data_IF_567455138708
#
_entry.id   IF_567455138708
#
_cell.length_a   1.000
_cell.length_b   1.000
_cell.length_c   1.000
_cell.angle_alpha   90.00
_cell.angle_beta   90.00
_cell.angle_gamma   90.00
#
_symmetry.space_group_name_H-M   'P 1'
#
loop_
_entity.id
_entity.type
_entity.pdbx_description
1 polymer ?
#
# COMPACT_ATOMS: atom_id res chain seq x y z
N UNK A 1 49.13 40.38 -24.87
CA UNK A 1 50.36 40.96 -24.58
C UNK A 1 51.48 40.40 -23.73
N UNK A 2 52.12 39.88 -23.81
CA UNK A 2 53.43 39.34 -22.78
C UNK A 2 54.37 40.68 -22.36
N UNK A 3 54.45 40.91 -21.18
CA UNK A 3 55.34 41.51 -20.53
C UNK A 3 56.59 40.85 -20.64
N UNK A 4 57.56 42.01 -21.39
CA UNK A 4 58.65 41.13 -21.13
C UNK A 4 60.01 42.14 -20.14
N UNK A 5 60.07 41.15 -19.45
CA UNK A 5 60.99 41.65 -18.30
C UNK A 5 62.51 42.52 -18.90
N UNK A 6 62.70 41.65 -19.45
CA UNK A 6 64.19 42.42 -19.95
C UNK A 6 64.26 43.70 -20.82
N UNK A 7 63.01 43.83 -21.57
CA UNK A 7 62.79 44.63 -22.14
C UNK A 7 62.24 46.39 -21.27
N UNK A 8 61.69 45.84 -20.29
CA UNK A 8 60.93 46.78 -19.43
C UNK A 8 62.92 47.32 -18.55
N UNK A 9 63.75 45.99 -18.03
CA UNK A 9 64.77 46.60 -17.10
C UNK A 9 65.74 47.62 -17.60
N UNK A 10 65.77 47.32 -19.47
CA UNK A 10 66.60 47.86 -20.30
C UNK A 10 66.13 49.37 -20.32
N UNK A 11 64.80 49.96 -20.45
CA UNK A 11 64.37 50.85 -20.45
C UNK A 11 64.39 51.97 -18.85
N UNK A 12 64.39 51.44 -18.30
CA UNK A 12 64.45 51.89 -16.82
C UNK A 12 65.98 52.10 -16.37
N UNK A 13 67.12 50.77 -16.91
CA UNK A 13 68.58 51.37 -16.74
C UNK A 13 68.77 52.56 -17.18
N UNK A 14 67.85 52.46 -18.35
CA UNK A 14 68.70 54.09 -18.96
C UNK A 14 68.42 55.43 -18.24
N UNK A 15 67.60 55.33 -17.38
CA UNK A 15 66.91 56.24 -16.46
C UNK A 15 67.39 56.31 -15.29
N UNK A 16 66.96 55.08 -14.93
CA UNK A 16 67.24 55.13 -13.24
C UNK A 16 68.56 55.09 -12.69
N UNK A 17 69.43 54.32 -13.43
CA UNK A 17 70.78 53.37 -13.06
C UNK A 17 70.32 52.02 -12.74
N UNK A 18 70.99 51.26 -12.62
CA UNK A 18 70.95 49.64 -12.69
C UNK A 18 70.29 49.04 -11.57
N UNK A 19 70.72 49.50 -10.12
CA UNK A 19 69.61 49.36 -8.69
C UNK A 19 68.64 49.61 -8.61
N UNK A 20 67.60 50.58 -9.05
CA UNK A 20 66.77 51.03 -8.73
C UNK A 20 65.75 50.25 -10.29
N UNK A 21 66.48 50.18 -11.76
CA UNK A 21 65.70 49.53 -13.09
C UNK A 21 65.49 47.96 -12.37
N UNK A 22 66.49 47.41 -11.19
CA UNK A 22 66.14 45.86 -10.99
C UNK A 22 65.03 45.91 -10.00
N UNK A 23 65.10 47.02 -9.25
CA UNK A 23 63.88 46.62 -8.38
C UNK A 23 62.69 46.71 -8.70
N UNK A 24 62.44 48.12 -9.43
CA UNK A 24 61.38 48.55 -9.97
C UNK A 24 60.72 47.27 -11.41
N UNK A 25 61.89 46.77 -12.34
CA UNK A 25 61.16 45.18 -13.29
C UNK A 25 60.78 44.22 -12.37
N UNK A 26 61.39 43.81 -10.79
CA UNK A 26 61.03 42.91 -9.92
C UNK A 26 59.48 43.36 -9.41
N UNK A 27 59.55 44.28 -8.90
CA UNK A 27 57.73 45.20 -8.72
C UNK A 27 57.19 44.98 -9.50
N UNK A 28 57.16 44.90 -10.94
CA UNK A 28 56.40 45.12 -12.23
C UNK A 28 56.36 43.35 -12.56
N UNK A 29 57.24 42.95 -12.53
CA UNK A 29 56.95 41.28 -12.72
C UNK A 29 56.01 40.77 -11.63
N UNK A 30 56.31 41.03 -10.92
CA UNK A 30 55.12 40.27 -9.35
C UNK A 30 53.42 40.67 -9.63
N UNK A 31 53.52 42.11 -9.96
CA UNK A 31 52.34 42.87 -10.04
C UNK A 31 51.55 42.25 -11.71
N UNK A 32 52.49 41.79 -12.41
CA UNK A 32 51.92 41.20 -13.66
C UNK A 32 51.30 39.85 -13.62
N UNK A 33 52.44 39.17 -12.36
CA UNK A 33 51.57 37.21 -12.49
C UNK A 33 50.40 37.18 -11.39
N UNK A 34 50.49 38.80 -10.43
CA UNK A 34 49.24 38.38 -9.36
C UNK A 34 48.50 39.18 -10.37
N UNK A 35 48.23 40.23 -11.06
CA UNK A 35 47.30 40.34 -12.30
C UNK A 35 47.03 39.45 -13.49
N UNK A 36 47.38 38.34 -13.89
CA UNK A 36 47.75 37.17 -14.51
C UNK A 36 46.28 36.19 -13.67
N UNK A 37 46.56 36.06 -12.79
CA UNK A 37 46.04 34.96 -11.90
C UNK A 37 44.46 35.42 -11.61
N UNK A 38 43.91 36.38 -11.87
CA UNK A 38 42.81 37.41 -11.62
C UNK A 38 41.42 37.18 -12.70
N UNK A 39 40.86 36.61 -11.84
CA UNK A 39 39.54 36.09 -13.43
C UNK A 39 39.41 37.25 -14.44
N UNK A 40 39.64 37.08 -15.31
CA UNK A 40 39.59 38.52 -16.59
C UNK A 40 37.83 38.38 -16.78
N UNK A 41 37.89 39.75 -17.25
CA UNK A 41 36.39 39.90 -17.67
C UNK A 41 36.37 39.17 -18.89
N UNK A 42 36.51 38.63 -19.35
CA UNK A 42 36.03 37.34 -19.97
C UNK A 42 35.79 36.13 -19.84
N UNK A 43 36.67 35.73 -18.85
CA UNK A 43 35.74 34.45 -17.97
C UNK A 43 34.68 35.02 -17.22
N UNK A 44 35.05 35.90 -16.31
CA UNK A 44 33.66 36.76 -15.47
C UNK A 44 32.30 36.68 -16.38
N UNK A 45 32.39 37.17 -17.95
CA UNK A 45 31.14 37.17 -18.34
C UNK A 45 30.89 36.03 -18.90
N UNK A 46 31.61 35.08 -19.52
CA UNK A 46 31.31 33.10 -19.72
C UNK A 46 30.78 33.14 -18.18
N UNK A 47 30.59 33.31 -17.43
CA UNK A 47 30.01 32.55 -16.10
C UNK A 47 29.18 33.42 -15.44
N UNK A 48 29.10 34.78 -15.97
CA UNK A 48 27.84 35.06 -15.84
C UNK A 48 26.69 34.57 -16.89
N UNK A 49 27.06 33.84 -18.00
CA UNK A 49 25.81 33.56 -19.28
C UNK A 49 25.53 32.03 -18.58
N UNK A 50 26.81 31.36 -18.46
CA UNK A 50 26.19 29.97 -17.30
C UNK A 50 25.52 30.08 -16.55
N UNK A 51 26.08 30.87 -15.30
CA UNK A 51 24.79 31.09 -14.24
C UNK A 51 23.10 31.55 -14.66
N UNK A 52 23.12 32.13 -15.62
CA UNK A 52 21.68 33.00 -16.41
C UNK A 52 21.20 31.44 -17.02
N UNK A 53 21.83 30.73 -17.81
CA UNK A 53 21.60 29.43 -18.75
C UNK A 53 21.27 28.32 -17.42
N UNK A 54 21.77 28.24 -15.89
CA UNK A 54 21.73 27.62 -15.64
C UNK A 54 20.18 27.73 -14.37
N UNK A 55 20.20 29.36 -13.95
CA UNK A 55 18.65 29.87 -13.73
C UNK A 55 17.53 29.53 -14.34
N UNK A 56 17.35 29.48 -15.59
CA UNK A 56 16.82 29.43 -16.21
C UNK A 56 16.23 27.75 -16.51
N UNK A 57 17.32 27.06 -16.35
CA UNK A 57 17.11 25.44 -16.45
C UNK A 57 16.78 24.83 -14.86
N UNK A 58 17.07 25.65 -13.95
CA UNK A 58 16.65 25.38 -12.55
C UNK A 58 14.75 25.54 -12.39
N UNK A 59 14.55 26.86 -12.84
CA UNK A 59 13.14 27.18 -13.25
C UNK A 59 12.29 26.37 -13.78
N UNK A 60 12.50 25.85 -15.18
CA UNK A 60 12.21 24.75 -15.66
C UNK A 60 11.98 23.99 -15.06
N UNK A 61 12.88 23.20 -14.72
CA UNK A 61 12.80 22.10 -13.53
C UNK A 61 12.05 22.08 -12.06
N UNK A 62 12.03 23.32 -11.71
CA UNK A 62 10.49 23.95 -10.35
C UNK A 62 9.34 23.32 -11.07
N UNK A 63 9.15 24.03 -12.41
CA UNK A 63 7.25 23.82 -13.29
C UNK A 63 7.25 22.32 -13.39
N UNK A 64 8.23 21.54 -13.66
CA UNK A 64 8.21 20.42 -14.38
C UNK A 64 7.71 19.46 -12.88
N UNK A 65 9.22 19.65 -11.85
CA UNK A 65 8.09 19.51 -10.19
C UNK A 65 7.06 19.47 -9.95
N UNK A 66 6.09 20.88 -9.99
CA UNK A 66 5.25 20.80 -9.62
C UNK A 66 4.41 20.71 -10.32
N UNK A 67 3.76 20.25 -11.63
CA UNK A 67 3.27 18.97 -12.49
C UNK A 67 3.47 17.77 -12.03
N UNK A 68 4.48 17.50 -11.98
CA UNK A 68 4.77 15.82 -11.37
C UNK A 68 3.98 16.00 -10.31
N UNK A 69 3.93 16.71 -9.18
CA UNK A 69 3.58 16.44 -7.94
C UNK A 69 1.71 16.85 -7.85
N UNK A 70 1.34 17.46 -8.79
CA UNK A 70 -0.15 17.65 -9.13
C UNK A 70 -0.27 16.25 -9.78
N UNK A 71 0.18 16.15 -10.55
CA UNK A 71 -0.24 14.18 -11.05
C UNK A 71 -0.12 13.27 -10.40
N UNK A 72 1.00 13.46 -9.13
CA UNK A 72 0.90 12.44 -8.55
C UNK A 72 0.05 12.14 -6.90
N UNK A 73 -0.77 13.95 -7.02
CA UNK A 73 -1.99 13.51 -6.13
C UNK A 73 -3.36 13.31 -6.47
N UNK A 74 -3.03 13.82 -8.05
CA UNK A 74 -4.45 12.96 -9.13
C UNK A 74 -4.56 11.87 -8.72
N UNK A 75 -3.36 11.11 -9.16
CA UNK A 75 -3.19 9.09 -9.12
C UNK A 75 -3.67 8.81 -7.63
N UNK A 76 -3.12 9.75 -6.36
CA UNK A 76 -3.37 9.19 -5.10
C UNK A 76 -4.76 9.20 -4.94
N UNK A 77 -5.57 10.27 -5.75
CA UNK A 77 -6.96 10.37 -5.25
C UNK A 77 -7.57 9.26 -5.95
N UNK A 78 -7.32 9.15 -6.74
CA UNK A 78 -8.18 7.81 -7.89
C UNK A 78 -7.90 6.56 -7.44
N UNK A 79 -6.72 6.51 -6.71
CA UNK A 79 -6.39 4.95 -6.45
C UNK A 79 -7.03 5.29 -5.37
N UNK A 80 -7.57 5.73 -4.40
CA UNK A 80 -8.29 5.42 -3.26
C UNK A 80 -9.67 5.37 -3.18
N UNK A 81 -9.83 6.43 -4.74
CA UNK A 81 -11.38 5.93 -5.09
C UNK A 81 -11.90 4.52 -5.45
N UNK A 82 -10.71 3.87 -6.30
CA UNK A 82 -10.74 2.60 -6.46
C UNK A 82 -11.03 1.63 -6.05
N UNK A 83 -9.89 1.63 -4.52
CA UNK A 83 -10.01 0.87 -3.10
C UNK A 83 -11.85 1.45 -2.66
N UNK A 84 -12.23 2.06 -2.38
CA UNK A 84 -13.51 2.43 -1.97
C UNK A 84 -14.77 1.95 -2.74
N UNK A 85 -14.41 1.76 -4.40
CA UNK A 85 -15.62 1.44 -5.64
C UNK A 85 -15.07 -0.54 -5.57
N UNK A 86 -13.85 -1.04 -5.11
CA UNK A 86 -13.49 -2.37 -4.85
C UNK A 86 -14.12 -2.64 -3.59
N UNK A 87 -14.13 -2.24 -2.87
CA UNK A 87 -14.46 -2.64 -1.46
C UNK A 87 -16.19 -2.61 -1.26
N UNK A 88 -16.65 -2.34 -2.16
CA UNK A 88 -18.08 -2.07 -2.27
C UNK A 88 -18.15 -3.15 -3.08
N UNK A 89 -18.04 -3.55 -4.22
CA UNK A 89 -17.90 -4.30 -4.93
C UNK A 89 -17.84 -6.03 -4.53
N UNK A 90 -17.01 -5.98 -3.39
CA UNK A 90 -16.41 -6.94 -2.45
C UNK A 90 -17.13 -7.57 -1.34
N UNK A 91 -18.13 -5.92 -1.00
CA UNK A 91 -19.03 -6.49 -0.15
C UNK A 91 -20.38 -7.27 -1.14
N UNK A 92 -20.64 -6.33 -2.18
CA UNK A 92 -22.26 -7.20 -2.66
C UNK A 92 -21.59 -8.61 -3.18
N UNK A 93 -20.69 -8.95 -3.66
CA UNK A 93 -20.21 -10.38 -4.09
C UNK A 93 -20.59 -11.23 -3.03
N UNK A 94 -19.78 -10.53 -1.51
CA UNK A 94 -20.41 -11.22 -0.25
C UNK A 94 -21.88 -11.76 -0.29
N UNK A 95 -23.08 -10.55 -0.18
CA UNK A 95 -24.15 -10.92 -0.38
C UNK A 95 -24.59 -12.05 -0.72
N UNK A 96 -24.31 -11.92 -2.46
CA UNK A 96 -24.46 -12.27 -3.41
C UNK A 96 -24.54 -14.23 -3.33
N UNK A 97 -23.25 -14.36 -2.67
CA UNK A 97 -23.12 -15.57 -2.11
C UNK A 97 -23.72 -16.52 -0.92
N UNK A 98 -23.94 -15.55 -0.27
CA UNK A 98 -25.00 -15.42 1.22
C UNK A 98 -26.78 -16.37 0.67
N UNK A 99 -26.89 -15.13 -0.24
CA UNK A 99 -28.55 -15.41 -0.87
C UNK A 99 -28.55 -16.81 -1.69
N UNK A 100 -27.58 -16.83 -2.73
CA UNK A 100 -27.41 -18.30 -3.27
C UNK A 100 -27.27 -19.31 -2.59
N UNK A 101 -26.86 -19.18 -1.27
CA UNK A 101 -26.47 -20.41 -0.45
C UNK A 101 -27.56 -20.30 1.08
N UNK A 102 -28.51 -19.69 1.08
CA UNK A 102 -29.99 -19.72 1.95
C UNK A 102 -30.66 -20.26 1.48
N UNK A 103 -31.33 -20.58 -0.01
CA UNK A 103 -32.20 -21.61 0.04
C UNK A 103 -32.06 -22.70 0.17
N UNK A 104 -30.56 -23.74 0.29
CA UNK A 104 -30.05 -24.85 0.06
C UNK A 104 -30.07 -25.11 1.74
N UNK A 105 -29.72 -23.93 2.60
CA UNK A 105 -29.00 -24.41 4.15
C UNK A 105 -29.20 -25.09 4.88
N UNK A 106 -30.14 -24.83 4.66
CA UNK A 106 -31.26 -25.72 6.04
C UNK A 106 -31.23 -27.38 5.48
N UNK A 107 -31.64 -27.81 4.01
CA UNK A 107 -31.18 -29.41 4.01
C UNK A 107 -30.10 -29.66 3.89
N UNK A 108 -28.67 -29.27 3.26
CA UNK A 108 -27.77 -28.84 3.97
C UNK A 108 -27.48 -29.21 5.16
N UNK A 109 -27.39 -28.35 5.98
CA UNK A 109 -27.24 -28.72 7.55
C UNK A 109 -27.83 -30.12 7.66
N UNK A 110 -28.95 -29.95 7.89
CA UNK A 110 -29.85 -31.78 7.79
C UNK A 110 -28.71 -32.78 7.47
N UNK A 111 -28.41 -32.88 6.03
CA UNK A 111 -27.58 -34.01 5.38
C UNK A 111 -26.53 -33.97 5.65
N UNK A 112 -25.31 -32.65 6.04
CA UNK A 112 -24.58 -32.60 6.34
C UNK A 112 -23.85 -32.94 7.38
N UNK A 113 -24.68 -32.81 8.85
CA UNK A 113 -24.45 -32.67 10.48
C UNK A 113 -25.66 -33.54 11.02
N UNK A 114 -26.98 -33.52 10.40
CA UNK A 114 -27.96 -34.54 10.88
C UNK A 114 -28.82 -33.39 11.33
N UNK A 115 -28.45 -31.77 11.49
CA UNK A 115 -29.11 -30.93 12.05
C UNK A 115 -30.38 -30.24 11.65
N UNK A 116 -30.97 -30.16 12.50
CA UNK A 116 -32.94 -29.63 12.00
C UNK A 116 -32.60 -28.06 12.18
N UNK A 117 -32.43 -26.68 11.36
CA UNK A 117 -32.34 -26.25 11.42
C UNK A 117 -34.06 -25.29 11.61
N UNK A 118 -34.27 -24.53 12.61
CA UNK A 118 -35.04 -23.25 12.51
C UNK A 118 -35.44 -21.96 12.25
N UNK A 119 -34.18 -21.48 12.51
CA UNK A 119 -33.47 -19.76 12.45
C UNK A 119 -32.88 -19.80 11.45
N UNK A 120 -32.59 -19.31 10.13
CA UNK A 120 -31.70 -18.65 9.17
C UNK A 120 -32.05 -17.30 9.41
N UNK A 121 -30.71 -16.67 9.50
CA UNK A 121 -30.88 -15.44 9.63
C UNK A 121 -29.61 -14.56 8.98
N UNK A 122 -29.38 -13.53 8.82
CA UNK A 122 -28.12 -12.52 8.97
C UNK A 122 -28.43 -11.48 10.15
N UNK A 123 -27.04 -11.51 10.99
CA UNK A 123 -27.65 -10.82 12.28
C UNK A 123 -26.25 -10.11 12.90
N UNK A 124 -26.78 -8.83 13.58
CA UNK A 124 -25.80 -8.20 14.57
C UNK A 124 -25.73 -8.50 15.47
N UNK A 125 -24.81 -9.04 16.51
CA UNK A 125 -24.71 -9.52 17.57
C UNK A 125 -24.18 -8.40 18.63
N UNK A 126 -24.94 -7.81 19.48
CA UNK A 126 -24.03 -6.75 20.89
C UNK A 126 -23.60 -7.68 22.11
N UNK A 127 -22.61 -7.44 22.15
CA UNK A 127 -22.30 -8.29 23.34
C UNK A 127 -21.82 -7.49 24.73
N UNK A 128 -21.92 -8.30 26.12
CA UNK A 128 -21.59 -7.53 27.07
C UNK A 128 -20.87 -6.62 27.60
N UNK A 129 -19.97 -6.37 26.83
CA UNK A 129 -18.45 -5.97 26.48
C UNK A 129 -18.31 -4.67 25.72
N UNK A 130 -19.36 -4.78 24.99
CA UNK A 130 -19.68 -3.37 23.94
C UNK A 130 -19.38 -3.63 22.52
N UNK A 131 -18.82 -4.81 22.74
CA UNK A 131 -17.89 -5.50 21.09
C UNK A 131 -19.51 -5.78 20.47
N UNK A 132 -19.67 -5.77 18.95
CA UNK A 132 -20.22 -6.12 18.09
C UNK A 132 -20.15 -6.91 17.03
N UNK A 133 -20.57 -7.86 16.19
CA UNK A 133 -19.67 -8.78 15.50
C UNK A 133 -21.18 -9.04 14.38
N UNK A 134 -20.66 -8.55 13.38
CA UNK A 134 -21.70 -9.04 12.08
C UNK A 134 -21.62 -10.60 11.77
N UNK A 135 -22.73 -10.98 11.77
CA UNK A 135 -22.80 -12.55 11.03
C UNK A 135 -23.91 -12.65 9.92
N UNK A 136 -22.73 -13.43 8.98
CA UNK A 136 -23.26 -13.22 7.69
C UNK A 136 -24.24 -14.32 7.57
N UNK A 137 -24.13 -15.81 8.60
CA UNK A 137 -24.84 -16.79 8.32
C UNK A 137 -25.22 -17.32 9.86
N UNK A 138 -25.97 -17.08 9.90
CA UNK A 138 -26.59 -17.18 11.07
C UNK A 138 -28.09 -18.64 11.40
N UNK A 139 -27.61 -19.63 11.84
CA UNK A 139 -28.29 -21.06 11.76
C UNK A 139 -28.91 -20.93 13.14
N UNK A 140 -30.18 -21.37 13.85
CA UNK A 140 -30.06 -22.18 15.14
C UNK A 140 -31.27 -23.13 14.91
N UNK A 141 -30.85 -24.29 15.54
CA UNK A 141 -31.67 -25.38 14.79
C UNK A 141 -31.59 -26.41 16.46
N UNK A 142 -31.70 -27.75 16.26
CA UNK A 142 -31.72 -28.69 16.94
C UNK A 142 -30.83 -30.18 16.44
N UNK A 143 -29.72 -30.37 17.20
CA UNK A 143 -28.86 -31.76 17.09
C UNK A 143 -29.02 -32.87 17.82
N UNK A 144 -29.84 -33.82 17.42
CA UNK A 144 -30.23 -35.11 18.74
C UNK A 144 -30.52 -34.75 19.38
N UNK A 145 -31.80 -33.37 19.35
CA UNK A 145 -32.34 -32.77 20.76
C UNK A 145 -31.83 -32.05 21.58
N UNK A 146 -30.72 -31.86 20.64
CA UNK A 146 -29.73 -30.76 21.97
C UNK A 146 -29.71 -29.27 21.40
N UNK A 147 -30.16 -28.12 21.29
CA UNK A 147 -30.06 -26.98 20.86
C UNK A 147 -28.24 -26.71 20.09
N UNK A 148 -27.88 -26.31 18.83
CA UNK A 148 -27.19 -26.05 17.99
C UNK A 148 -27.56 -25.01 17.17
N UNK A 149 -26.60 -23.90 17.55
CA UNK A 149 -26.37 -22.94 16.68
C UNK A 149 -24.52 -23.47 15.59
N UNK A 150 -25.15 -22.58 14.23
CA UNK A 150 -24.21 -23.12 13.40
C UNK A 150 -24.03 -21.21 12.53
N UNK A 151 -22.46 -20.53 12.89
CA UNK A 151 -22.19 -19.34 12.51
C UNK A 151 -21.30 -19.26 10.70
N UNK A 152 -21.33 -18.77 10.00
CA UNK A 152 -21.17 -18.61 8.88
C UNK A 152 -20.22 -17.58 8.35
N UNK A 153 -18.98 -17.10 8.06
CA UNK A 153 -18.82 -16.50 6.88
C UNK A 153 -18.69 -16.76 6.13
N UNK A 154 -19.09 -15.42 4.84
CA UNK A 154 -19.09 -15.91 3.05
C UNK A 154 -17.86 -14.80 2.98
N UNK A 155 -16.78 -15.32 1.61
CA UNK A 155 -16.21 -14.53 1.22
C UNK A 155 -15.76 -15.19 -0.58
N UNK A 156 -15.75 -14.40 -1.27
CA UNK A 156 -15.65 -15.27 -2.89
C UNK A 156 -14.22 -15.66 -2.70
N UNK A 157 -13.27 -15.50 -2.40
CA UNK A 157 -12.00 -16.34 -1.85
C UNK A 157 -11.63 -15.63 -1.22
N UNK A 158 -12.12 -16.37 0.23
CA UNK A 158 -11.06 -16.51 1.62
C UNK A 158 -9.84 -16.59 1.38
N UNK A 159 -9.34 -15.62 2.79
CA UNK A 159 -7.58 -15.74 2.71
C UNK A 159 -7.48 -16.13 4.01
N UNK A 160 -6.19 -15.86 4.78
CA UNK A 160 -5.64 -16.69 6.04
C UNK A 160 -6.32 -15.75 6.79
N UNK A 161 -6.06 -14.49 6.64
CA UNK A 161 -6.81 -13.53 7.32
C UNK A 161 -8.16 -13.56 7.80
N UNK A 162 -8.87 -13.72 6.78
CA UNK A 162 -10.42 -14.53 6.83
C UNK A 162 -10.57 -15.56 8.16
N UNK A 163 -10.02 -16.35 8.04
CA UNK A 163 -10.17 -17.68 9.03
C UNK A 163 -9.61 -17.00 10.57
N UNK A 164 -8.60 -16.02 10.59
CA UNK A 164 -7.99 -15.69 11.93
C UNK A 164 -9.12 -14.30 12.29
N UNK A 165 -9.68 -13.97 11.49
CA UNK A 165 -11.22 -12.96 11.87
C UNK A 165 -12.39 -13.66 12.59
N UNK A 166 -12.85 -14.57 11.80
CA UNK A 166 -13.62 -15.42 11.64
C UNK A 166 -13.53 -16.21 13.21
N UNK A 167 -12.47 -16.97 13.32
CA UNK A 167 -12.09 -17.50 14.71
C UNK A 167 -12.19 -16.38 15.94
N UNK A 168 -11.69 -15.31 15.97
CA UNK A 168 -12.15 -14.59 16.81
C UNK A 168 -13.75 -14.39 17.10
N UNK A 169 -14.54 -13.85 16.01
CA UNK A 169 -16.02 -14.15 15.54
C UNK A 169 -16.35 -15.08 16.97
N UNK A 170 -16.27 -16.34 16.05
CA UNK A 170 -16.38 -18.04 16.64
C UNK A 170 -16.34 -18.13 18.07
N UNK A 171 -15.30 -17.32 18.54
CA UNK A 171 -14.87 -17.27 19.63
C UNK A 171 -15.82 -16.92 20.96
N UNK A 172 -15.83 -15.73 20.44
CA UNK A 172 -16.64 -14.56 20.94
C UNK A 172 -18.05 -15.06 20.99
N UNK A 173 -18.75 -15.63 20.04
CA UNK A 173 -20.19 -16.44 19.70
C UNK A 173 -20.47 -17.37 20.78
N UNK A 174 -19.03 -18.34 20.81
CA UNK A 174 -18.93 -19.44 21.55
C UNK A 174 -19.24 -19.07 23.48
N UNK A 175 -18.94 -18.32 23.86
CA UNK A 175 -18.43 -17.70 24.99
C UNK A 175 -20.03 -16.69 25.53
N UNK A 176 -20.83 -16.38 24.61
CA UNK A 176 -21.97 -15.74 24.72
C UNK A 176 -23.33 -16.58 24.43
N UNK A 177 -23.66 -17.76 24.01
CA UNK A 177 -24.51 -18.56 23.98
C UNK A 177 -24.51 -20.10 25.03
N UNK A 178 -25.44 -20.76 25.10
CA UNK A 178 -25.38 -21.44 25.59
C UNK A 178 -26.00 -22.81 24.57
N UNK A 179 -25.17 -23.70 24.26
CA UNK A 179 -25.41 -24.83 23.11
C UNK A 179 -23.87 -25.10 22.40
N UNK A 180 -24.50 -26.25 21.84
CA UNK A 180 -23.26 -26.39 20.72
C UNK A 180 -23.32 -25.47 19.48
N UNK A 181 -21.86 -25.19 18.95
CA UNK A 181 -21.56 -24.01 18.26
C UNK A 181 -20.68 -24.51 16.90
N UNK A 182 -21.19 -24.91 15.95
CA UNK A 182 -20.21 -25.04 14.54
C UNK A 182 -20.06 -23.62 13.63
N UNK A 183 -19.04 -23.67 13.70
CA UNK A 183 -18.40 -22.66 12.84
C UNK A 183 -18.04 -22.79 11.11
N UNK A 184 -18.62 -22.41 10.01
CA UNK A 184 -18.01 -22.58 9.02
C UNK A 184 -17.62 -21.58 8.25
N UNK A 185 -17.08 -21.57 6.93
CA UNK A 185 -17.10 -20.94 5.64
C UNK A 185 -16.99 -21.31 4.66
N UNK A 186 -17.76 -20.05 3.72
CA UNK A 186 -18.11 -20.49 2.20
C UNK A 186 -17.58 -19.44 1.46
N UNK A 187 -17.10 -19.83 0.40
CA UNK A 187 -16.80 -19.23 -1.03
C UNK A 187 -16.76 -19.98 -2.03
N UNK A 188 -16.23 -18.99 -3.46
CA UNK A 188 -16.35 -19.86 -4.79
C UNK A 188 -15.38 -20.93 -4.67
N UNK A 189 -13.81 -20.73 -4.41
CA UNK A 189 -12.83 -20.66 -4.38
C UNK A 189 -11.75 -20.70 -2.77
N UNK A 190 -11.06 -21.79 -2.46
CA UNK A 190 -10.03 -21.97 -1.50
C UNK A 190 -8.66 -21.96 -1.83
N UNK A 191 -8.13 -21.07 -2.10
CA UNK A 191 -6.36 -21.64 -2.42
C UNK A 191 -6.02 -22.48 -1.78
N UNK A 192 -5.29 -23.11 -2.38
CA UNK A 192 -4.53 -24.45 -1.79
C UNK A 192 -3.85 -24.19 0.09
N UNK A 193 -3.09 -22.86 0.03
CA UNK A 193 -2.26 -22.38 0.71
C UNK A 193 -2.88 -22.06 1.98
N UNK A 194 -4.19 -21.53 1.41
CA UNK A 194 -5.31 -21.18 2.75
C UNK A 194 -5.88 -22.51 3.05
N UNK A 195 -6.62 -23.94 2.20
CA UNK A 195 -6.99 -25.01 2.62
C UNK A 195 -6.02 -25.16 3.74
N UNK A 196 -4.39 -25.26 3.57
CA UNK A 196 -3.53 -26.52 4.24
C UNK A 196 -3.37 -25.43 5.45
N UNK A 197 -3.57 -23.91 5.64
CA UNK A 197 -3.37 -23.02 7.11
C UNK A 197 -4.83 -23.48 7.29
N UNK A 198 -5.63 -23.68 6.63
CA UNK A 198 -7.35 -23.68 7.94
C UNK A 198 -7.32 -25.50 8.45
N UNK A 199 -6.76 -26.42 8.02
CA UNK A 199 -7.35 -27.84 8.29
C UNK A 199 -5.72 -27.52 9.46
N UNK A 200 -4.37 -26.86 9.34
CA UNK A 200 -3.60 -26.57 10.44
C UNK A 200 -3.97 -25.96 11.77
N UNK A 201 -4.63 -25.02 11.57
CA UNK A 201 -4.61 -23.89 12.12
C UNK A 201 -6.07 -23.57 13.02
N UNK A 202 -7.04 -24.13 12.19
CA UNK A 202 -8.44 -24.13 12.78
C UNK A 202 -9.47 -25.40 11.71
N UNK A 203 -8.79 -26.72 12.83
CA UNK A 203 -9.81 -27.81 12.06
C UNK A 203 -10.84 -27.50 12.61
N UNK A 204 -11.94 -26.85 13.79
CA UNK A 204 -13.21 -27.56 13.66
C UNK A 204 -14.11 -26.10 12.92
N UNK A 205 -13.30 -25.46 12.09
CA UNK A 205 -14.10 -24.70 11.11
C UNK A 205 -13.94 -25.29 9.82
N UNK A 206 -15.30 -25.60 9.22
CA UNK A 206 -15.92 -26.34 8.45
C UNK A 206 -15.55 -25.45 6.79
N UNK A 207 -15.44 -25.72 5.84
CA UNK A 207 -15.23 -24.74 4.70
C UNK A 207 -15.62 -25.63 3.53
N UNK A 208 -16.83 -24.92 2.76
CA UNK A 208 -17.25 -25.02 1.73
C UNK A 208 -17.32 -24.26 0.50
N UNK A 209 -17.50 -25.36 -0.66
CA UNK A 209 -17.84 -24.02 -2.05
C UNK A 209 -19.09 -24.05 -1.84
N UNK A 210 -19.95 -22.84 -2.46
CA UNK A 210 -20.51 -22.68 -2.85
C UNK A 210 -21.71 -23.68 -3.48
N UNK A 211 -20.98 -24.70 -4.61
CA UNK A 211 -21.46 -25.78 -5.28
C UNK A 211 -21.77 -26.82 -4.21
N UNK A 212 -20.84 -26.95 -3.23
CA UNK A 212 -20.97 -28.11 -2.39
C UNK A 212 -22.11 -28.23 -1.49
N UNK A 213 -22.58 -26.79 -1.40
CA UNK A 213 -23.90 -26.56 -0.26
C UNK A 213 -24.84 -26.87 -1.24
N UNK A 214 -25.19 -26.78 -2.48
CA UNK A 214 -26.43 -26.81 -3.33
C UNK A 214 -26.18 -28.31 -3.81
N UNK A 215 -25.21 -28.87 -3.95
CA UNK A 215 -25.37 -30.58 -4.53
C UNK A 215 -25.46 -31.42 -3.64
N UNK A 216 -25.10 -31.03 -1.79
CA UNK A 216 -25.10 -31.82 -0.71
C UNK A 216 -26.85 -31.24 -0.52
N UNK A 217 -27.74 -30.46 -0.50
CA UNK A 217 -28.88 -29.97 -0.32
C UNK A 217 -30.00 -31.08 -1.14
N UNK A 218 -29.34 -31.46 -2.47
CA UNK A 218 -30.09 -31.59 -3.67
C UNK A 218 -30.23 -33.28 -3.27
N UNK A 219 -29.10 -33.90 -2.67
CA UNK A 219 -28.64 -35.29 -2.76
C UNK A 219 -29.86 -36.06 -1.99
N UNK A 220 -30.51 -35.76 -1.66
CA UNK A 220 -31.75 -36.25 -0.31
C UNK A 220 -33.25 -35.70 -0.96
N UNK A 221 -33.13 -35.68 -2.44
CA UNK A 221 -34.54 -35.81 -3.19
C UNK A 221 -34.53 -36.82 -3.91
#
# INVERSE_FOLDING_TARGET
MMLNPFKIYENLRQTFGDEPAKALTGVLGQMYEDLTNVVTKVEFNELKEIVKVLAQKVEELAEAQKRTEETVRELAWGIDDLRKQVGGLSADVGYSIEDDCIPYIEQFALNQYGAVISVVDRRYLEYPNGKSDEINLYLEGELKGEKIYMIGESKSKPGKKDFDRFNAVLKRFKAHVKGNVKGFMIGYHFPLEVEQYAKSVYPDIDRFKTFEIRRTAERAS
#
